data_IF_224038638601
#
_entry.id   IF_224038638601
#
_cell.length_a   1.000
_cell.length_b   1.000
_cell.length_c   1.000
_cell.angle_alpha   90.00
_cell.angle_beta   90.00
_cell.angle_gamma   90.00
#
_symmetry.space_group_name_H-M   'P 1'
#
loop_
_entity.id
_entity.type
_entity.pdbx_description
1 polymer ?
#
# COMPACT_ATOMS: atom_id res chain seq x y z
N UNK A 1 26.30 -29.41 -14.93
CA UNK A 1 26.02 -29.12 -13.71
C UNK A 1 25.52 -27.57 -13.96
N UNK A 2 24.49 -27.22 -12.68
CA UNK A 2 23.91 -26.20 -12.24
C UNK A 2 22.75 -25.58 -13.27
N UNK A 3 21.71 -26.39 -14.21
CA UNK A 3 20.48 -25.74 -14.80
C UNK A 3 19.55 -26.42 -13.53
N UNK A 4 18.32 -25.93 -13.87
CA UNK A 4 16.63 -26.14 -12.94
C UNK A 4 17.06 -26.89 -11.67
N UNK A 5 16.78 -25.20 -10.67
CA UNK A 5 16.27 -25.38 -9.72
C UNK A 5 14.90 -23.93 -9.07
N UNK A 6 15.18 -23.30 -10.24
CA UNK A 6 13.65 -21.98 -10.09
C UNK A 6 12.50 -22.15 -10.76
N UNK A 7 11.78 -22.92 -10.80
CA UNK A 7 10.11 -23.44 -11.07
C UNK A 7 9.62 -24.43 -10.48
N UNK A 8 8.85 -24.09 -9.53
CA UNK A 8 7.45 -22.72 -9.93
C UNK A 8 7.63 -22.09 -8.76
N UNK A 9 7.68 -20.69 -9.13
CA UNK A 9 7.60 -19.97 -8.13
C UNK A 9 5.96 -19.88 -8.32
N UNK A 10 5.15 -20.03 -9.80
CA UNK A 10 4.23 -19.57 -10.01
C UNK A 10 3.13 -21.25 -9.62
N UNK A 11 1.67 -21.52 -8.88
CA UNK A 11 0.85 -22.41 -8.48
C UNK A 11 1.31 -22.58 -7.14
N UNK A 12 0.22 -23.52 -6.49
CA UNK A 12 0.14 -23.63 -5.28
C UNK A 12 1.31 -24.53 -4.19
N UNK A 13 1.79 -23.85 -3.27
CA UNK A 13 1.15 -23.49 -2.40
C UNK A 13 1.06 -21.84 -2.64
N UNK A 14 -0.15 -20.81 -2.61
CA UNK A 14 -0.05 -19.53 -3.01
C UNK A 14 0.92 -18.91 -1.49
N UNK A 15 1.76 -17.59 -2.20
CA UNK A 15 2.40 -16.77 -1.01
C UNK A 15 1.75 -15.35 -1.12
N UNK A 16 2.07 -14.54 -0.35
CA UNK A 16 1.89 -12.92 -0.61
C UNK A 16 2.32 -12.53 0.74
N UNK A 17 3.38 -11.70 0.32
CA UNK A 17 4.58 -10.85 1.32
C UNK A 17 4.31 -9.31 1.13
N UNK A 18 4.09 -8.54 2.25
CA UNK A 18 4.29 -7.46 1.87
C UNK A 18 6.00 -6.61 2.91
N UNK A 19 6.09 -5.68 2.52
CA UNK A 19 6.93 -4.57 2.92
C UNK A 19 6.81 -3.11 2.67
N UNK A 20 7.11 -2.06 3.17
CA UNK A 20 7.24 -0.66 3.29
C UNK A 20 7.94 -0.91 1.67
N UNK A 21 7.13 0.46 0.90
CA UNK A 21 7.78 0.77 -0.36
C UNK A 21 9.44 1.22 -0.45
N UNK A 22 9.64 2.21 -0.06
CA UNK A 22 10.55 3.04 0.51
C UNK A 22 11.50 2.75 1.40
N UNK A 23 11.58 1.50 1.38
CA UNK A 23 12.91 0.71 1.98
C UNK A 23 14.42 0.91 2.05
N UNK A 24 15.14 0.85 2.46
CA UNK A 24 16.65 1.15 2.51
C UNK A 24 17.24 0.33 0.96
N UNK A 25 18.35 0.75 0.29
CA UNK A 25 18.95 -0.07 -0.42
C UNK A 25 19.09 -1.12 -0.36
N UNK A 26 18.81 -1.70 -1.38
CA UNK A 26 18.86 -3.00 -1.23
C UNK A 26 18.43 -4.05 -0.30
N UNK A 27 17.04 -3.69 0.32
CA UNK A 27 16.40 -4.43 0.98
C UNK A 27 15.07 -5.25 -0.17
N UNK A 28 15.03 -4.87 -1.16
CA UNK A 28 13.74 -5.35 -1.72
C UNK A 28 14.56 -6.22 -2.35
N UNK A 29 15.91 -5.85 -2.93
CA UNK A 29 16.90 -7.24 -3.67
C UNK A 29 16.90 -8.35 -2.65
N UNK A 30 17.49 -8.20 -1.56
CA UNK A 30 17.41 -9.13 -0.81
C UNK A 30 16.26 -9.93 -0.27
N UNK A 31 15.63 -9.46 -0.39
CA UNK A 31 13.78 -9.71 -0.07
C UNK A 31 13.11 -11.02 -1.31
N UNK A 32 13.73 -10.35 -2.69
CA UNK A 32 13.18 -10.61 -3.99
C UNK A 32 14.04 -11.93 -4.19
N UNK A 33 15.85 -12.47 -3.74
CA UNK A 33 16.30 -12.87 -3.67
C UNK A 33 15.88 -14.28 -2.91
N UNK A 34 15.18 -14.20 -1.78
CA UNK A 34 14.61 -15.37 -0.90
C UNK A 34 13.16 -15.96 -1.70
N UNK A 35 12.48 -15.05 -2.35
CA UNK A 35 11.24 -15.11 -2.57
C UNK A 35 11.21 -15.66 -4.17
N UNK A 36 12.50 -16.36 -4.41
CA UNK A 36 12.26 -16.66 -6.18
C UNK A 36 12.35 -15.79 -6.87
N UNK A 37 13.42 -14.75 -6.34
CA UNK A 37 13.65 -13.22 -7.50
C UNK A 37 12.41 -12.60 -7.68
N UNK A 38 11.20 -13.19 -7.85
CA UNK A 38 10.24 -12.41 -7.86
C UNK A 38 10.38 -11.14 -7.45
N UNK A 39 9.84 -9.99 -8.56
CA UNK A 39 9.87 -8.44 -8.39
C UNK A 39 8.51 -8.25 -7.45
N UNK A 40 8.83 -7.22 -6.60
CA UNK A 40 7.67 -6.46 -6.14
C UNK A 40 6.70 -5.69 -6.90
N UNK A 41 5.48 -6.35 -6.41
CA UNK A 41 4.56 -5.53 -7.26
C UNK A 41 4.05 -4.29 -6.31
N UNK A 42 4.14 -2.84 -7.17
CA UNK A 42 3.64 -1.79 -5.96
C UNK A 42 2.26 -1.56 -6.73
N UNK A 43 1.83 -0.98 -5.53
CA UNK A 43 -0.09 -0.99 -5.38
C UNK A 43 -0.05 0.18 -4.79
N UNK A 44 -1.17 1.20 -5.17
CA UNK A 44 -0.95 2.34 -4.66
C UNK A 44 -2.20 2.44 -3.84
N UNK A 45 -2.71 3.21 -2.79
CA UNK A 45 -3.42 3.24 -2.07
C UNK A 45 -5.22 3.54 -2.50
N UNK A 46 -5.68 1.85 -2.49
CA UNK A 46 -6.79 2.09 -2.79
C UNK A 46 -7.77 2.97 -1.39
N UNK A 47 -7.68 3.44 -0.47
CA UNK A 47 -8.75 4.70 0.32
C UNK A 47 -8.00 6.21 0.36
N UNK A 48 -8.44 6.52 1.19
CA UNK A 48 -8.22 7.83 1.67
C UNK A 48 -6.87 7.82 2.27
N UNK A 49 -6.40 7.39 2.83
CA UNK A 49 -4.93 6.95 3.18
C UNK A 49 -4.22 6.34 2.75
N UNK A 50 -2.74 6.85 2.19
CA UNK A 50 -1.83 7.15 1.61
C UNK A 50 -0.80 6.09 2.50
N UNK A 51 -0.61 4.99 1.75
CA UNK A 51 0.19 3.99 1.59
C UNK A 51 0.84 3.23 0.83
N UNK A 52 2.28 3.72 1.17
CA UNK A 52 3.44 2.99 -0.18
C UNK A 52 3.67 1.93 0.48
N UNK A 53 3.33 0.70 0.13
CA UNK A 53 3.06 -0.58 0.51
C UNK A 53 3.87 -1.03 -1.39
N UNK A 54 4.69 -2.33 -1.35
CA UNK A 54 4.76 -2.99 -2.08
C UNK A 54 4.81 -4.36 -1.97
N UNK A 55 4.26 -5.55 -2.67
CA UNK A 55 4.21 -6.54 -2.54
C UNK A 55 4.74 -7.53 -3.28
N UNK A 56 5.41 -8.90 -2.51
CA UNK A 56 5.61 -10.22 -3.21
C UNK A 56 4.45 -11.18 -3.28
N UNK A 57 4.25 -11.54 -4.20
CA UNK A 57 3.57 -13.05 -4.28
C UNK A 57 3.45 -13.41 -5.49
N UNK A 58 2.78 -14.95 -5.57
CA UNK A 58 2.38 -15.77 -6.83
C UNK A 58 1.25 -15.98 -7.40
N UNK A 59 0.39 -15.27 -6.49
CA UNK A 59 -0.78 -15.11 -7.04
C UNK A 59 -1.30 -14.88 -8.44
N UNK A 60 -2.19 -15.18 -9.28
CA UNK A 60 -3.00 -14.67 -10.42
C UNK A 60 -3.01 -13.18 -10.27
N UNK A 61 -2.65 -12.75 -11.50
CA UNK A 61 -2.83 -11.30 -12.20
C UNK A 61 -4.30 -10.95 -13.22
N UNK A 62 -4.62 -12.37 -13.36
CA UNK A 62 -5.73 -11.91 -14.21
C UNK A 62 -6.54 -12.15 -13.55
N UNK A 63 -8.35 -11.60 -13.83
CA UNK A 63 -9.16 -11.56 -13.07
C UNK A 63 -9.24 -10.69 -12.06
N UNK A 64 -8.66 -9.90 -11.79
CA UNK A 64 -8.56 -9.39 -10.03
C UNK A 64 -9.70 -8.57 -10.14
N UNK A 65 -10.47 -8.21 -9.83
CA UNK A 65 -11.76 -7.15 -9.47
C UNK A 65 -11.66 -6.15 -8.41
N UNK A 66 -11.70 -5.01 -7.96
CA UNK A 66 -12.08 -4.40 -6.66
C UNK A 66 -13.32 -5.01 -5.95
N UNK A 67 -12.83 -4.52 -4.56
CA UNK A 67 -13.92 -4.98 -3.38
C UNK A 67 -15.00 -3.98 -3.34
N UNK A 68 -16.56 -4.32 -3.89
CA UNK A 68 -17.10 -3.25 -3.85
C UNK A 68 -17.88 -3.02 -2.15
N UNK A 69 -18.66 -2.16 -1.87
CA UNK A 69 -18.42 -0.93 -2.44
C UNK A 69 -17.13 -0.37 -1.98
N UNK A 70 -16.61 0.80 -3.60
CA UNK A 70 -15.68 1.61 -3.33
C UNK A 70 -15.04 2.19 -2.44
N UNK A 71 -13.96 1.75 -1.98
CA UNK A 71 -13.92 2.72 -0.33
C UNK A 71 -13.54 4.23 -0.67
N UNK A 72 -14.19 5.50 -0.36
CA UNK A 72 -13.48 7.07 0.25
C UNK A 72 -12.15 6.91 -0.33
N UNK A 73 -11.96 7.57 -1.37
CA UNK A 73 -10.42 7.69 -2.11
C UNK A 73 -9.85 9.01 -1.64
N UNK A 74 -10.61 9.99 -1.41
CA UNK A 74 -10.95 11.07 -0.48
C UNK A 74 -10.90 11.14 0.90
N UNK A 75 -9.78 12.43 1.62
CA UNK A 75 -10.52 12.91 2.71
C UNK A 75 -12.24 13.34 2.99
N UNK A 76 -12.27 14.13 2.44
CA UNK A 76 -13.73 14.24 2.07
C UNK A 76 -14.81 13.70 1.74
N UNK A 77 -15.03 12.61 1.13
CA UNK A 77 -15.76 11.42 0.95
C UNK A 77 -15.65 10.79 2.35
N UNK A 78 -14.29 10.09 2.91
CA UNK A 78 -13.74 9.26 4.10
C UNK A 78 -14.92 10.21 5.42
N UNK A 79 -14.77 11.43 5.62
CA UNK A 79 -15.00 12.46 6.69
C UNK A 79 -15.78 13.60 6.33
N UNK A 80 -17.34 13.17 5.98
CA UNK A 80 -18.48 13.87 6.25
C UNK A 80 -19.23 14.41 7.67
N UNK A 81 -19.22 15.87 7.67
CA UNK A 81 -18.93 17.25 6.84
C UNK A 81 -17.81 17.83 7.58
N UNK A 82 -16.22 17.15 7.30
CA UNK A 82 -15.41 17.87 7.59
C UNK A 82 -15.02 19.54 7.00
N UNK A 83 -15.80 19.63 6.02
CA UNK A 83 -15.58 20.87 5.80
C UNK A 83 -16.10 22.14 6.34
N UNK A 84 -17.43 22.00 7.30
CA UNK A 84 -17.19 22.95 8.23
C UNK A 84 -15.71 23.63 9.26
N UNK A 85 -14.91 22.98 9.44
CA UNK A 85 -14.08 22.74 10.18
C UNK A 85 -12.51 23.26 9.38
N UNK A 86 -12.16 22.54 8.48
CA UNK A 86 -11.48 22.47 7.40
C UNK A 86 -10.72 23.59 7.15
N UNK A 87 -9.54 23.82 6.96
CA UNK A 87 -9.05 25.17 6.69
C UNK A 87 -8.97 25.31 5.34
N UNK A 88 -9.16 26.52 4.69
CA UNK A 88 -9.93 27.26 3.24
C UNK A 88 -8.46 27.31 2.77
N UNK A 89 -6.71 26.79 3.35
CA UNK A 89 -5.86 26.95 2.73
C UNK A 89 -5.44 25.70 2.68
N UNK A 90 -6.43 24.47 3.22
CA UNK A 90 -5.38 22.97 2.81
C UNK A 90 -6.38 22.22 1.50
N UNK A 91 -5.61 21.34 1.20
CA UNK A 91 -6.43 21.01 -0.17
C UNK A 91 -7.19 19.40 0.33
N UNK A 92 -7.98 19.20 0.40
CA UNK A 92 -9.41 18.59 0.39
C UNK A 92 -9.38 17.25 0.10
N UNK A 93 -8.51 17.04 -1.13
CA UNK A 93 -8.03 16.34 -2.16
C UNK A 93 -7.12 15.51 -1.94
N UNK A 94 -6.18 15.96 -0.59
CA UNK A 94 -5.07 14.79 -0.33
C UNK A 94 -5.77 13.58 0.07
N UNK A 95 -4.71 12.54 0.26
CA UNK A 95 -5.17 11.22 1.29
C UNK A 95 -4.41 11.68 2.33
N UNK A 96 -5.12 10.98 3.66
CA UNK A 96 -4.35 11.39 4.83
C UNK A 96 -2.87 10.42 4.78
N UNK A 97 -1.85 11.12 5.18
CA UNK A 97 -0.78 10.23 5.13
C UNK A 97 -0.96 9.73 5.77
N UNK A 98 -0.93 7.76 5.92
CA UNK A 98 -0.67 6.77 6.98
C UNK A 98 0.93 7.13 7.42
N UNK A 99 0.61 7.70 8.81
CA UNK A 99 1.61 7.87 10.13
C UNK A 99 1.69 6.30 10.48
N UNK A 100 2.67 5.56 10.29
CA UNK A 100 2.14 4.36 10.88
C UNK A 100 2.70 4.71 12.82
N UNK A 101 3.01 5.96 12.97
CA UNK A 101 2.65 5.64 14.71
C UNK A 101 0.97 6.51 15.15
N UNK A 102 0.70 5.73 16.03
CA UNK A 102 -1.13 5.52 16.43
C UNK A 102 -1.45 6.46 16.07
N UNK A 103 -2.51 5.83 15.75
CA UNK A 103 -4.37 6.86 15.89
C UNK A 103 -3.99 7.97 16.19
N UNK A 104 -3.92 8.53 17.91
CA UNK A 104 -3.96 9.66 18.12
C UNK A 104 -2.82 11.00 18.00
N UNK A 105 -2.05 10.71 16.68
CA UNK A 105 -1.16 11.41 16.72
C UNK A 105 -1.43 12.40 15.76
N UNK A 106 -1.99 11.51 14.42
CA UNK A 106 -2.17 12.50 13.15
C UNK A 106 -3.12 13.35 13.17
N UNK A 107 -4.62 13.18 14.07
CA UNK A 107 -5.39 14.02 14.10
C UNK A 107 -5.05 15.44 15.03
N UNK A 108 -4.34 15.63 15.70
CA UNK A 108 -3.68 16.53 16.23
C UNK A 108 -3.25 17.27 15.31
N UNK A 109 -2.12 17.20 14.68
CA UNK A 109 -1.22 17.96 13.14
C UNK A 109 -2.40 18.51 12.64
N UNK A 110 -3.34 17.43 11.79
CA UNK A 110 -4.15 18.27 11.00
C UNK A 110 -5.19 19.29 11.24
N UNK A 111 -5.34 19.41 12.95
CA UNK A 111 -6.86 20.43 13.35
C UNK A 111 -5.67 21.47 13.95
N UNK A 112 -4.49 21.60 14.34
CA UNK A 112 -3.27 22.39 14.70
C UNK A 112 -2.92 23.52 13.80
N UNK A 113 -3.33 23.39 12.64
CA UNK A 113 -2.76 24.65 11.68
C UNK A 113 -4.38 25.52 11.14
#
# INVERSE_FOLDING_TARGET
STETFLKPAFGPPFFYYENVALSSKGVWTTISRFLFDIQPEFVGSFCAAARKMDYIHNLPIENRSPVLPLPPNTISEAFLPTNMWWPSRSKKTVQLLAILRGKREAYRTLCSC
#
